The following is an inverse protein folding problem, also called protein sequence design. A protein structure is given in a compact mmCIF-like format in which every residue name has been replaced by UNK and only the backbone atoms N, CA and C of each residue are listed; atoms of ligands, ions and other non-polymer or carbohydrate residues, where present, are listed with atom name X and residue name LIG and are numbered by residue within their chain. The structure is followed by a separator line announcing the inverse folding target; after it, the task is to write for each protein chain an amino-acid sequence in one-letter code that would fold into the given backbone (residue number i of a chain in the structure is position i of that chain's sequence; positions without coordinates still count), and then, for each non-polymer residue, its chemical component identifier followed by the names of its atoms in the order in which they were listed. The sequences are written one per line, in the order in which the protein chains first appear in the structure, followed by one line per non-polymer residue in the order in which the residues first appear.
data_IF_410597688974
#
_entry.id   IF_410597688974
#
_cell.length_a   1.000
_cell.length_b   1.000
_cell.length_c   1.000
_cell.angle_alpha   90.00
_cell.angle_beta   90.00
_cell.angle_gamma   90.00
#
_symmetry.space_group_name_H-M   'P 1'
#
loop_
_entity.id
_entity.type
_entity.pdbx_description
1 polymer ?
#
# COMPACT_ATOMS: atom_id res chain seq x y z
N UNK A 1 -30.69 -0.23 0.26
CA UNK A 1 -29.97 0.44 1.22
C UNK A 1 -28.95 -1.12 2.22
N UNK A 2 -27.67 -1.24 1.19
CA UNK A 2 -27.56 -2.47 1.26
C UNK A 2 -25.77 -2.46 1.46
N UNK A 3 -25.30 -1.30 0.72
CA UNK A 3 -23.82 -1.40 0.25
C UNK A 3 -23.21 -0.51 0.75
N UNK A 4 -23.37 0.21 2.10
CA UNK A 4 -22.76 0.87 2.62
C UNK A 4 -22.45 -0.24 4.19
N UNK A 5 -23.12 -1.31 4.04
CA UNK A 5 -22.26 -1.79 5.47
C UNK A 5 -21.44 -2.75 4.60
N UNK A 6 -20.73 -3.11 3.72
CA UNK A 6 -19.68 -3.91 3.24
C UNK A 6 -18.68 -3.05 3.48
N UNK A 7 -18.39 -1.78 3.08
CA UNK A 7 -17.15 -0.61 2.97
C UNK A 7 -16.59 -0.93 4.75
N UNK A 8 -17.43 -0.44 5.67
CA UNK A 8 -16.98 -0.64 6.95
C UNK A 8 -16.38 -1.69 7.51
N UNK A 9 -16.69 -3.03 7.26
CA UNK A 9 -15.92 -4.36 7.39
C UNK A 9 -14.88 -4.25 6.59
N UNK A 10 -14.63 -3.69 5.45
CA UNK A 10 -13.73 -3.82 4.36
C UNK A 10 -12.50 -3.43 5.46
N UNK A 11 -12.55 -1.82 5.41
CA UNK A 11 -11.90 -0.58 5.93
C UNK A 11 -11.03 -1.37 7.34
N UNK A 12 -12.36 -1.94 8.04
CA UNK A 12 -12.31 -2.83 9.29
C UNK A 12 -10.84 -3.69 9.47
N UNK A 13 -10.85 -4.67 8.06
CA UNK A 13 -9.82 -5.72 7.72
C UNK A 13 -8.79 -5.63 7.40
N UNK A 14 -8.89 -3.80 6.32
CA UNK A 14 -7.98 -3.70 6.08
C UNK A 14 -6.76 -3.16 7.05
N UNK A 15 -7.40 -2.55 7.70
CA UNK A 15 -6.89 -1.30 8.84
C UNK A 15 -5.71 -2.63 9.67
N UNK A 16 -7.03 -3.40 9.89
CA UNK A 16 -6.23 -5.33 11.21
C UNK A 16 -5.10 -5.49 10.27
N UNK A 17 -4.97 -5.71 8.79
CA UNK A 17 -4.16 -6.29 7.80
C UNK A 17 -2.89 -5.93 7.51
N UNK A 18 -3.10 -3.88 7.39
CA UNK A 18 -1.76 -3.21 7.36
C UNK A 18 -1.09 -2.44 8.83
N UNK A 19 -2.01 -2.67 10.02
CA UNK A 19 -1.35 -2.03 11.19
C UNK A 19 -1.20 -2.80 12.26
N UNK A 20 -1.01 -4.17 12.26
CA UNK A 20 -1.03 -5.04 13.42
C UNK A 20 0.39 -6.26 12.82
N UNK A 21 1.99 -5.49 12.98
CA UNK A 21 2.99 -6.69 13.63
C UNK A 21 2.17 -6.76 15.13
N UNK A 22 1.81 -8.06 15.25
CA UNK A 22 1.12 -8.88 16.64
C UNK A 22 2.57 -8.62 17.39
N UNK A 23 3.07 -7.61 18.25
CA UNK A 23 3.54 -7.73 19.08
C UNK A 23 2.11 -7.60 20.25
N UNK A 24 1.85 -8.49 20.92
CA UNK A 24 1.28 -8.74 21.83
C UNK A 24 1.73 -7.11 22.93
N UNK A 25 1.05 -6.44 22.90
CA UNK A 25 1.27 -4.93 23.94
C UNK A 25 1.25 -6.00 25.44
N UNK A 26 2.19 -6.29 26.06
CA UNK A 26 2.39 -6.64 27.11
C UNK A 26 1.79 -5.16 27.88
N UNK A 27 0.87 -5.64 27.98
CA UNK A 27 0.67 -4.33 29.15
C UNK A 27 1.56 -4.25 30.37
N UNK A 28 1.79 -2.91 30.77
CA UNK A 28 2.01 -2.42 31.67
C UNK A 28 1.71 -2.79 32.95
N UNK A 29 1.74 -3.47 34.13
CA UNK A 29 0.81 -4.35 34.82
C UNK A 29 0.38 -2.51 35.64
N UNK A 30 -0.91 -3.04 35.93
CA UNK A 30 -1.36 -2.68 37.16
C UNK A 30 -2.00 -3.34 37.83
N UNK A 31 -1.93 -3.57 39.28
CA UNK A 31 -2.95 -5.08 40.08
C UNK A 31 -4.49 -4.03 40.22
N UNK A 32 -4.84 -5.06 39.55
CA UNK A 32 -6.28 -4.95 40.32
C UNK A 32 -7.46 -5.96 38.93
N UNK A 33 -8.50 -7.25 39.78
CA UNK A 33 -9.18 -7.85 39.47
C UNK A 33 -9.92 -7.98 38.20
N UNK A 34 -10.02 -9.06 37.81
CA UNK A 34 -11.25 -10.07 37.18
C UNK A 34 -11.50 -9.42 35.84
N UNK A 35 -10.49 -8.84 34.91
CA UNK A 35 -11.69 -8.04 33.57
C UNK A 35 -10.75 -9.36 32.54
N UNK A 36 -11.98 -9.84 31.62
CA UNK A 36 -11.49 -10.48 30.39
C UNK A 36 -10.57 -10.02 29.75
N UNK A 37 -9.35 -10.49 29.22
CA UNK A 37 -8.39 -10.09 28.10
C UNK A 37 -9.22 -9.73 26.62
N UNK A 38 -9.63 -9.06 26.40
CA UNK A 38 -10.15 -8.40 25.19
C UNK A 38 -9.01 -8.21 24.48
N UNK A 39 -8.50 -9.10 23.75
CA UNK A 39 -7.11 -8.99 23.01
C UNK A 39 -6.83 -7.65 22.10
N UNK A 40 -7.91 -7.88 21.54
CA UNK A 40 -8.82 -6.94 20.66
C UNK A 40 -10.36 -5.88 21.00
N UNK A 41 -9.94 -5.14 22.08
CA UNK A 41 -11.07 -4.06 22.68
C UNK A 41 -11.57 -3.92 21.68
N UNK A 42 -12.65 -3.65 21.59
CA UNK A 42 -14.00 -2.60 20.30
C UNK A 42 -13.26 -1.66 19.93
N UNK A 43 -12.93 -0.76 20.66
CA UNK A 43 -12.16 0.10 20.42
C UNK A 43 -11.11 0.63 19.49
N UNK A 44 -9.81 -0.90 19.62
CA UNK A 44 -8.84 -1.09 18.81
C UNK A 44 -9.65 -1.40 17.23
N UNK A 45 -10.51 -2.23 17.16
CA UNK A 45 -11.59 -2.66 16.05
C UNK A 45 -11.79 -1.43 15.54
N UNK A 46 -12.46 -0.50 16.16
CA UNK A 46 -13.31 1.06 15.61
C UNK A 46 -12.05 1.83 14.73
N UNK A 47 -10.74 1.68 15.58
CA UNK A 47 -9.78 2.82 15.17
C UNK A 47 -9.07 2.18 13.95
N UNK A 48 -8.69 1.19 13.77
CA UNK A 48 -8.18 0.30 12.92
C UNK A 48 -9.12 0.78 11.52
N UNK A 49 -10.55 0.59 11.11
CA UNK A 49 -11.56 0.43 10.60
C UNK A 49 -11.46 2.26 10.06
N UNK A 50 -11.17 2.74 10.97
CA UNK A 50 -11.11 4.06 10.72
C UNK A 50 -9.96 4.60 9.88
N UNK A 51 -8.81 3.80 10.45
CA UNK A 51 -7.62 4.40 9.26
C UNK A 51 -7.83 3.64 8.04
N UNK A 52 -7.69 2.53 8.28
CA UNK A 52 -8.48 2.07 6.61
C UNK A 52 -9.04 2.22 5.73
N UNK A 53 -10.29 3.21 6.45
CA UNK A 53 -10.54 3.55 5.96
C UNK A 53 -10.19 4.96 4.79
N UNK A 54 -9.49 5.84 5.71
CA UNK A 54 -8.79 7.13 5.50
C UNK A 54 -7.78 6.39 4.15
N UNK A 55 -7.18 5.25 4.47
CA UNK A 55 -6.18 4.82 3.41
C UNK A 55 -6.54 4.24 2.41
N UNK A 56 -8.05 3.92 1.75
CA UNK A 56 -8.92 3.37 0.97
C UNK A 56 -9.46 4.85 0.54
N UNK A 57 -9.61 5.38 1.24
CA UNK A 57 -9.64 7.09 0.62
C UNK A 57 -8.86 7.70 0.19
N UNK A 58 -7.51 7.61 0.23
CA UNK A 58 -6.05 7.92 -0.52
C UNK A 58 -6.05 7.67 -1.42
N UNK A 59 -6.03 6.47 -1.97
CA UNK A 59 -6.58 5.71 -3.37
C UNK A 59 -7.85 5.77 -4.02
N UNK A 60 -8.62 6.18 -3.63
CA UNK A 60 -9.90 7.07 -4.43
C UNK A 60 -9.39 8.40 -4.55
N UNK A 61 -9.29 8.63 -3.92
CA UNK A 61 -8.40 10.54 -4.16
C UNK A 61 -7.40 10.43 -5.58
N UNK A 62 -6.58 9.55 -5.39
CA UNK A 62 -5.42 9.22 -5.96
C UNK A 62 -6.08 8.96 -7.68
N UNK A 63 -7.43 7.75 -7.86
CA UNK A 63 -7.69 8.10 -8.95
C UNK A 63 -8.63 8.94 -9.84
N UNK A 64 -9.11 10.00 -8.98
CA UNK A 64 -9.51 11.01 -9.41
C UNK A 64 -8.63 12.03 -10.17
N UNK A 65 -7.42 12.11 -9.45
CA UNK A 65 -6.36 12.69 -10.02
C UNK A 65 -5.49 12.10 -10.97
N UNK A 66 -6.09 10.96 -11.57
CA UNK A 66 -5.62 10.33 -12.63
C UNK A 66 -6.30 11.38 -14.24
N UNK A 67 -5.64 12.00 -14.20
CA UNK A 67 -5.58 12.97 -15.30
C UNK A 67 -4.94 12.89 -16.53
N UNK A 68 -5.35 12.85 -17.99
CA UNK A 68 -6.25 12.89 -18.47
C UNK A 68 -6.93 11.42 -18.81
N UNK A 69 -5.92 10.26 -18.71
CA UNK A 69 -6.67 8.74 -18.91
C UNK A 69 -7.37 8.04 -17.66
N UNK A 70 -8.01 7.62 -17.72
CA UNK A 70 -8.40 7.42 -16.09
C UNK A 70 -8.73 6.30 -16.10
N UNK A 71 -8.08 4.74 -15.42
CA UNK A 71 -8.43 3.57 -14.46
C UNK A 71 -9.83 3.57 -15.09
N UNK A 72 -10.05 2.40 -15.77
CA UNK A 72 -11.57 1.65 -15.78
C UNK A 72 -11.98 1.14 -14.09
N UNK A 73 -13.78 1.47 -13.91
CA UNK A 73 -13.64 0.72 -12.25
C UNK A 73 -13.19 -0.92 -12.36
N UNK A 74 -13.69 -1.96 -13.23
CA UNK A 74 -13.02 -2.80 -12.82
C UNK A 74 -11.55 -3.27 -12.62
N UNK A 75 -10.87 -2.12 -13.61
CA UNK A 75 -9.14 -2.63 -13.37
C UNK A 75 -8.84 -2.06 -11.94
N UNK A 76 -9.29 -0.79 -11.61
CA UNK A 76 -8.75 -0.33 -10.30
C UNK A 76 -9.33 -1.35 -9.32
N UNK A 77 -10.85 -1.86 -9.09
CA UNK A 77 -10.46 -2.39 -8.16
C UNK A 77 -10.37 -3.67 -7.66
N UNK A 78 -9.79 -4.50 -9.45
CA UNK A 78 -8.33 -5.31 -9.05
C UNK A 78 -7.20 -5.03 -8.42
N UNK A 79 -6.76 -3.70 -8.93
CA UNK A 79 -5.68 -3.10 -8.26
C UNK A 79 -5.64 -2.85 -6.62
N UNK A 80 -6.71 -2.43 -6.07
CA UNK A 80 -7.09 -2.64 -5.18
C UNK A 80 -7.22 -4.02 -4.00
N UNK A 81 -7.88 -4.99 -4.38
CA UNK A 81 -7.94 -5.96 -4.28
C UNK A 81 -7.03 -6.76 -4.31
N UNK A 82 -5.67 -6.72 -4.93
CA UNK A 82 -4.55 -6.86 -4.91
C UNK A 82 -4.21 -6.81 -3.53
N UNK A 83 -4.02 -5.21 -3.02
CA UNK A 83 -3.53 -4.77 -1.90
C UNK A 83 -4.22 -4.47 -0.68
N UNK A 84 -5.42 -5.44 -0.59
CA UNK A 84 -6.30 -5.74 0.17
C UNK A 84 -5.71 -7.53 0.97
N UNK A 85 -5.79 -8.16 -0.42
CA UNK A 85 -5.18 -9.52 -0.04
C UNK A 85 -4.04 -9.37 0.35
N UNK A 86 -2.92 -8.52 0.02
CA UNK A 86 -2.04 -8.66 -0.04
C UNK A 86 -1.91 -8.21 1.51
N UNK A 87 -2.54 -6.96 1.79
CA UNK A 87 -2.26 -6.48 3.67
C UNK A 87 -2.62 -8.27 4.30
N UNK A 88 -3.88 -8.70 4.26
CA UNK A 88 -4.40 -10.01 4.96
C UNK A 88 -3.39 -11.04 4.72
N UNK A 89 -2.52 -11.07 3.57
CA UNK A 89 -1.27 -12.39 3.71
C UNK A 89 -0.29 -11.82 4.73
N UNK A 90 -0.08 -9.89 4.53
CA UNK A 90 1.38 -10.19 5.93
C UNK A 90 0.30 -9.94 7.03
N UNK A 91 -0.85 -10.08 7.31
CA UNK A 91 -1.00 -10.65 8.66
C UNK A 91 -0.81 -11.72 9.06
N UNK A 92 -1.57 -12.46 8.23
CA UNK A 92 -1.36 -14.09 8.64
C UNK A 92 0.12 -14.42 8.76
N UNK A 93 0.85 -13.85 8.20
CA UNK A 93 2.29 -13.98 7.69
C UNK A 93 2.91 -13.53 9.54
N UNK A 94 2.45 -12.39 9.61
CA UNK A 94 3.25 -12.01 11.26
C UNK A 94 2.65 -12.81 12.38
N UNK A 95 1.00 -13.61 12.02
CA UNK A 95 0.48 -13.80 13.18
C UNK A 95 1.50 -15.26 13.19
N UNK A 96 1.79 -16.04 12.07
CA UNK A 96 2.74 -17.45 12.20
C UNK A 96 4.27 -17.35 12.34
N UNK A 97 4.63 -16.27 12.10
CA UNK A 97 5.60 -15.98 12.78
C UNK A 97 5.61 -15.70 14.62
N UNK A 98 5.11 -15.00 14.77
CA UNK A 98 4.89 -15.01 16.21
C UNK A 98 4.67 -16.27 16.92
N UNK A 99 3.58 -17.24 16.45
CA UNK A 99 3.45 -18.78 16.95
C UNK A 99 5.31 -19.20 16.58
N UNK A 100 5.71 -18.93 15.49
CA UNK A 100 7.00 -19.99 14.97
C UNK A 100 7.93 -19.17 16.38
N UNK A 101 7.68 -18.23 16.57
CA UNK A 101 9.37 -17.63 17.86
C UNK A 101 8.67 -18.13 19.23
N UNK A 102 7.37 -18.67 18.99
CA UNK A 102 6.47 -19.11 20.77
C UNK A 102 6.91 -20.30 20.82
N UNK A 103 7.68 -21.25 20.01
CA UNK A 103 7.67 -22.70 20.04
C UNK A 103 9.09 -23.22 20.73
N UNK A 104 8.71 -24.28 21.59
CA UNK A 104 10.31 -24.43 22.75
C UNK A 104 11.18 -25.30 21.47
N UNK A 105 12.10 -24.18 20.74
CA UNK A 105 12.96 -24.78 20.02
C UNK A 105 14.20 -24.40 20.39
N UNK A 106 15.12 -24.43 21.23
CA UNK A 106 16.57 -23.82 21.95
C UNK A 106 17.40 -23.24 20.76
N UNK A 107 16.77 -23.09 19.98
CA UNK A 107 17.20 -22.10 18.78
C UNK A 107 16.89 -20.70 18.73
N UNK A 108 16.17 -19.95 19.30
CA UNK A 108 15.56 -18.34 19.37
C UNK A 108 15.82 -17.95 20.74
N UNK A 109 16.72 -17.88 21.49
CA UNK A 109 17.01 -17.12 22.85
C UNK A 109 18.37 -16.57 22.54
N UNK A 110 17.96 -15.33 21.48
CA UNK A 110 18.31 -14.37 21.43
C UNK A 110 17.41 -13.05 21.17
N UNK A 111 17.00 -12.89 22.10
CA UNK A 111 17.02 -11.56 23.16
C UNK A 111 16.34 -11.06 24.37
N UNK A 112 16.33 -12.10 25.43
CA UNK A 112 16.02 -12.03 26.40
C UNK A 112 17.41 -11.33 27.14
N UNK A 113 17.99 -10.23 26.40
CA UNK A 113 18.89 -9.18 27.22
C UNK A 113 18.22 -8.24 27.55
N UNK A 114 18.11 -7.64 28.77
CA UNK A 114 17.65 -6.64 29.87
C UNK A 114 17.56 -5.71 29.27
N UNK A 115 17.33 -5.46 28.51
CA UNK A 115 17.20 -4.08 27.61
C UNK A 115 16.35 -3.82 26.35
N UNK A 116 15.27 -3.77 26.99
CA UNK A 116 14.21 -4.25 27.04
C UNK A 116 13.72 -2.63 25.80
N UNK A 117 13.69 -2.70 24.62
CA UNK A 117 13.67 -1.11 24.32
C UNK A 117 11.78 -0.92 24.52
N UNK A 118 11.11 0.17 24.34
CA UNK A 118 9.98 0.80 24.36
C UNK A 118 9.12 0.06 23.49
N UNK A 119 7.85 -0.71 23.90
CA UNK A 119 6.71 -0.67 22.89
C UNK A 119 6.26 0.38 21.84
N UNK A 120 6.53 1.47 22.13
CA UNK A 120 5.85 2.31 21.04
C UNK A 120 7.62 2.88 20.21
N UNK A 121 8.89 2.75 20.28
CA UNK A 121 10.00 2.58 19.70
C UNK A 121 9.70 1.32 19.15
N UNK A 122 9.73 0.38 19.27
CA UNK A 122 9.74 -0.81 18.49
C UNK A 122 8.42 -0.77 17.67
N UNK A 123 7.23 -0.16 17.94
CA UNK A 123 6.40 -0.50 16.99
C UNK A 123 6.29 0.99 15.83
N UNK A 124 7.22 1.71 16.06
CA UNK A 124 7.27 2.95 15.10
C UNK A 124 8.72 2.54 13.89
N UNK A 125 9.70 1.82 14.92
CA UNK A 125 10.65 1.56 14.00
C UNK A 125 9.85 0.43 12.79
N UNK A 126 9.11 -1.03 13.49
CA UNK A 126 8.30 -1.60 12.16
C UNK A 126 7.25 -0.82 11.14
N UNK A 127 6.69 -0.10 11.31
CA UNK A 127 5.93 0.90 10.63
C UNK A 127 6.72 1.59 9.82
N UNK A 128 8.13 2.46 10.39
CA UNK A 128 9.45 3.21 9.56
C UNK A 128 9.40 2.38 8.39
N UNK A 129 10.36 1.16 8.76
CA UNK A 129 10.69 -0.04 8.30
C UNK A 129 9.99 -0.08 6.77
N UNK A 130 8.57 -0.81 7.22
CA UNK A 130 7.85 -1.29 6.64
C UNK A 130 7.56 -0.40 5.32
N UNK A 131 6.73 0.87 5.71
CA UNK A 131 6.62 1.53 4.93
C UNK A 131 7.50 2.44 4.21
N UNK A 132 9.23 2.55 4.41
CA UNK A 132 10.30 3.10 4.13
C UNK A 132 11.28 2.14 2.94
N UNK A 133 11.91 1.51 3.67
CA UNK A 133 12.53 0.33 3.17
C UNK A 133 11.83 -0.53 2.59
N UNK A 134 10.88 -1.01 3.31
CA UNK A 134 9.77 -2.21 2.77
C UNK A 134 9.24 -1.89 1.39
N UNK A 135 8.81 -0.63 1.10
CA UNK A 135 8.22 -0.94 -0.31
C UNK A 135 9.15 -0.56 -0.92
N UNK A 136 10.30 -0.39 -0.75
CA UNK A 136 11.59 0.02 -2.25
C UNK A 136 12.08 -1.83 -1.93
N UNK A 137 12.09 -2.31 -1.34
CA UNK A 137 12.46 -3.77 -1.27
C UNK A 137 11.70 -4.63 -2.28
N UNK A 138 9.87 -3.62 -1.90
CA UNK A 138 9.29 -4.50 -2.47
C UNK A 138 9.02 -4.31 -4.09
N UNK A 139 9.98 -3.50 -4.37
CA UNK A 139 9.86 -2.74 -5.34
C UNK A 139 10.61 -3.15 -6.83
N UNK A 140 12.12 -4.13 -5.57
CA UNK A 140 13.44 -3.96 -6.32
C UNK A 140 12.38 -5.73 -6.47
N UNK A 141 11.66 -6.60 -5.52
CA UNK A 141 11.76 -8.18 -5.48
C UNK A 141 10.93 -8.37 -6.53
N UNK A 142 9.10 -7.01 -6.61
CA UNK A 142 8.65 -7.39 -7.59
C UNK A 142 8.85 -7.25 -8.85
N UNK A 143 10.35 -6.01 -9.02
CA UNK A 143 10.87 -6.34 -10.61
C UNK A 143 11.54 -7.55 -10.84
N UNK A 144 12.29 -8.01 -10.15
CA UNK A 144 12.78 -9.51 -10.17
C UNK A 144 12.19 -10.72 -10.67
N UNK A 145 11.16 -10.71 -9.77
CA UNK A 145 9.82 -11.32 -9.50
C UNK A 145 8.79 -12.23 -11.03
N UNK A 146 8.67 -10.39 -11.41
CA UNK A 146 8.13 -10.47 -12.69
C UNK A 146 9.41 -10.48 -13.59
N UNK A 147 10.72 -10.50 -13.96
CA UNK A 147 11.64 -10.34 -14.89
C UNK A 147 12.00 -11.83 -14.77
N UNK A 148 12.29 -12.47 -13.64
CA UNK A 148 11.58 -14.19 -13.72
C UNK A 148 11.02 -14.69 -13.50
N UNK A 149 9.73 -14.48 -13.63
CA UNK A 149 8.17 -15.38 -14.28
C UNK A 149 8.54 -15.57 -15.79
N UNK A 150 8.66 -14.13 -16.38
CA UNK A 150 9.01 -13.56 -18.17
C UNK A 150 9.37 -14.52 -18.83
N UNK A 151 11.04 -14.41 -17.64
CA UNK A 151 12.09 -15.25 -18.81
C UNK A 151 11.93 -16.46 -18.71
N UNK A 152 11.61 -16.63 -17.51
CA UNK A 152 12.07 -18.44 -17.18
C UNK A 152 10.55 -19.21 -17.13
N UNK A 153 10.20 -18.50 -17.10
CA UNK A 153 8.37 -19.42 -16.50
C UNK A 153 7.78 -19.37 -18.39
N UNK A 154 8.43 -18.38 -18.47
CA UNK A 154 7.31 -17.86 -20.22
C UNK A 154 5.69 -17.45 -19.75
N UNK A 155 5.48 -17.18 -18.72
CA UNK A 155 4.09 -16.73 -18.56
C UNK A 155 3.95 -15.37 -19.39
N UNK A 156 2.36 -15.73 -19.72
CA UNK A 156 2.41 -14.13 -20.37
C UNK A 156 0.86 -13.64 -19.51
N UNK A 157 0.64 -12.52 -20.15
CA UNK A 157 -0.42 -11.78 -19.21
C UNK A 157 -0.20 -11.56 -17.88
N UNK A 158 1.15 -11.44 -17.43
CA UNK A 158 1.24 -10.85 -16.31
C UNK A 158 1.95 -9.74 -15.90
N UNK A 159 2.12 -8.93 -17.11
CA UNK A 159 2.04 -7.28 -17.09
C UNK A 159 0.95 -6.36 -15.92
N UNK A 160 1.92 -5.73 -15.10
CA UNK A 160 0.86 -5.10 -13.89
C UNK A 160 -0.39 -3.99 -14.74
N UNK A 161 -1.36 -4.48 -14.16
CA UNK A 161 -2.51 -3.43 -14.49
C UNK A 161 -3.22 -3.83 -15.80
N UNK A 162 -2.76 -4.78 -16.60
CA UNK A 162 -3.22 -5.38 -17.74
C UNK A 162 -3.90 -6.50 -17.40
N UNK A 163 -4.69 -6.50 -17.51
CA UNK A 163 -5.65 -7.55 -17.16
C UNK A 163 -6.59 -8.67 -18.78
N UNK A 164 -6.05 -8.09 -19.64
CA UNK A 164 -6.38 -8.79 -20.88
C UNK A 164 -7.07 -7.46 -22.21
N UNK A 165 -7.43 -7.65 -22.81
CA UNK A 165 -7.51 -7.34 -24.23
C UNK A 165 -8.51 -5.56 -23.65
N UNK A 166 -10.03 -6.03 -23.10
CA UNK A 166 -10.98 -5.12 -22.78
C UNK A 166 -10.76 -5.04 -21.49
N UNK A 167 -10.91 -3.84 -20.38
CA UNK A 167 -10.45 -3.06 -19.63
C UNK A 167 -12.51 -3.00 -18.72
N UNK A 168 -12.81 -3.52 -19.77
CA UNK A 168 -14.58 -3.63 -19.47
C UNK A 168 -14.46 -4.50 -18.69
N UNK A 169 -13.75 -5.77 -19.33
CA UNK A 169 -14.01 -7.13 -18.83
C UNK A 169 -12.60 -7.81 -18.52
N UNK A 170 -12.28 -7.31 -17.57
CA UNK A 170 -10.82 -8.07 -17.47
C UNK A 170 -10.95 -9.60 -17.03
N UNK A 171 -10.02 -10.02 -17.34
CA UNK A 171 -9.55 -11.43 -17.40
C UNK A 171 -9.38 -11.88 -15.68
N UNK A 172 -9.84 -12.81 -15.09
CA UNK A 172 -9.70 -13.08 -14.00
C UNK A 172 -8.51 -13.95 -13.88
N UNK A 173 -8.13 -14.88 -15.30
CA UNK A 173 -6.85 -15.56 -15.20
C UNK A 173 -5.19 -14.45 -14.98
N UNK A 174 -5.94 -13.59 -15.66
CA UNK A 174 -4.34 -12.73 -15.56
C UNK A 174 -4.45 -11.97 -14.54
N UNK A 175 -5.14 -11.72 -13.57
CA UNK A 175 -5.05 -11.09 -12.57
C UNK A 175 -4.74 -12.21 -11.32
N UNK A 176 -5.49 -13.54 -11.06
CA UNK A 176 -4.92 -14.62 -10.02
C UNK A 176 -3.92 -14.66 -10.84
N UNK A 177 -2.97 -14.82 -11.47
CA UNK A 177 -1.72 -14.34 -11.73
C UNK A 177 -0.70 -13.23 -11.44
N UNK A 178 -0.98 -12.59 -11.54
CA UNK A 178 -0.45 -11.38 -11.29
C UNK A 178 -0.46 -10.47 -9.70
N UNK A 179 -1.77 -11.44 -9.26
CA UNK A 179 -2.42 -11.45 -7.63
C UNK A 179 -0.71 -12.24 -6.62
N UNK A 180 -0.89 -13.60 -7.52
CA UNK A 180 0.24 -15.10 -7.02
C UNK A 180 1.40 -13.59 -7.33
N UNK A 181 1.64 -13.37 -8.42
CA UNK A 181 3.10 -12.58 -8.32
C UNK A 181 3.66 -11.72 -7.29
N UNK A 182 2.50 -11.04 -7.05
CA UNK A 182 2.54 -9.41 -6.04
C UNK A 182 2.85 -10.06 -4.57
N UNK A 183 1.64 -11.51 -4.36
CA UNK A 183 1.95 -11.84 -3.03
C UNK A 183 3.43 -12.51 -2.48
N UNK A 184 3.56 -13.65 -3.70
CA UNK A 184 5.06 -13.84 -3.76
C UNK A 184 5.93 -12.94 -3.11
N UNK A 185 6.22 -11.76 -3.89
CA UNK A 185 6.99 -10.31 -4.04
C UNK A 185 6.87 -9.88 -2.53
N UNK A 186 5.79 -9.46 -2.01
CA UNK A 186 5.60 -9.04 -1.10
C UNK A 186 6.10 -9.80 0.33
N UNK A 187 5.46 -11.63 0.61
CA UNK A 187 6.47 -12.33 1.30
C UNK A 187 8.09 -12.78 1.09
N UNK A 188 8.36 -13.08 0.33
CA UNK A 188 9.93 -12.72 -0.07
C UNK A 188 10.25 -11.29 0.99
N UNK A 189 9.72 -9.96 0.24
CA UNK A 189 10.26 -8.84 1.10
C UNK A 189 9.89 -8.93 2.44
N UNK A 190 8.89 -9.35 3.00
CA UNK A 190 8.75 -9.55 4.33
C UNK A 190 9.61 -10.68 5.35
N UNK A 191 10.19 -11.64 4.58
CA UNK A 191 11.16 -12.23 5.33
C UNK A 191 12.63 -11.48 4.98
N UNK A 192 12.64 -10.79 4.38
CA UNK A 192 13.76 -9.55 3.80
C UNK A 192 13.77 -8.89 5.04
N UNK A 193 12.62 -8.18 5.21
CA UNK A 193 12.64 -6.74 6.57
C UNK A 193 12.42 -7.89 7.67
N UNK A 194 12.15 -8.56 7.99
CA UNK A 194 12.11 -9.08 8.98
C UNK A 194 13.58 -9.87 9.64
N UNK A 195 14.76 -10.39 8.40
CA UNK A 195 15.85 -10.76 8.88
C UNK A 195 17.05 -9.53 8.81
N UNK A 196 16.39 -8.16 8.78
CA UNK A 196 17.40 -7.44 8.55
C UNK A 196 17.08 -6.46 10.13
N UNK A 197 15.69 -6.54 10.49
CA UNK A 197 15.32 -5.90 11.47
C UNK A 197 16.00 -6.98 12.74
N UNK A 198 16.18 -8.15 12.60
CA UNK A 198 16.50 -9.38 13.48
C UNK A 198 18.23 -8.88 13.76
N UNK A 199 18.51 -8.44 12.41
CA UNK A 199 20.30 -8.89 12.32
C UNK A 199 20.39 -7.34 13.06
N UNK A 200 19.73 -6.21 12.74
CA UNK A 200 20.64 -4.73 13.10
C UNK A 200 19.50 -4.31 14.37
N UNK A 201 18.81 -5.45 15.31
CA UNK A 201 17.72 -4.95 16.03
C UNK A 201 18.38 -3.54 16.91
N UNK A 202 19.49 -3.59 17.78
CA UNK A 202 20.36 -2.99 19.14
C UNK A 202 20.39 -1.73 18.27
N UNK A 203 20.86 -1.60 17.02
CA UNK A 203 21.69 -0.24 15.94
C UNK A 203 19.80 0.98 15.93
N UNK A 204 19.17 -0.19 15.17
CA UNK A 204 17.89 0.42 14.83
C UNK A 204 16.94 1.21 15.90
N UNK A 205 16.81 0.00 17.18
CA UNK A 205 16.56 0.65 18.28
C UNK A 205 16.92 1.78 18.84
N UNK A 206 18.55 2.04 18.87
CA UNK A 206 19.11 2.93 19.47
C UNK A 206 18.91 4.35 18.88
N UNK A 207 18.83 4.44 16.82
CA UNK A 207 18.07 5.17 16.19
C UNK A 207 16.90 5.70 16.73
N UNK A 208 16.17 5.29 16.19
CA UNK A 208 14.25 4.95 16.76
C UNK A 208 14.23 5.99 17.83
N UNK A 209 14.76 5.21 19.47
CA UNK A 209 14.91 6.04 20.38
C UNK A 209 15.50 7.55 20.44
N UNK A 210 16.75 7.83 20.44
CA UNK A 210 17.97 8.80 20.06
C UNK A 210 17.53 10.00 19.25
N UNK A 211 16.89 9.31 17.90
CA UNK A 211 17.09 10.15 17.17
C UNK A 211 15.81 10.65 16.34
N UNK A 212 14.83 9.76 16.24
CA UNK A 212 13.68 10.02 15.35
C UNK A 212 12.65 10.21 16.31
N UNK A 213 12.33 9.81 17.38
CA UNK A 213 11.66 9.93 18.86
C UNK A 213 11.99 10.79 20.07
N UNK A 214 13.46 11.16 20.09
CA UNK A 214 13.44 12.24 20.75
C UNK A 214 13.73 13.49 21.07
N UNK A 215 12.64 14.07 19.50
CA UNK A 215 12.10 15.32 19.69
C UNK A 215 10.56 15.39 20.35
N UNK A 216 9.91 14.28 20.35
CA UNK A 216 9.10 13.94 21.26
C UNK A 216 8.77 13.86 22.77
N UNK A 217 10.35 13.24 23.10
CA UNK A 217 10.48 12.92 24.82
C UNK A 217 10.36 14.53 25.62
N UNK A 218 10.11 15.89 24.72
CA UNK A 218 10.11 16.56 25.68
C UNK A 218 8.28 16.90 25.42
N UNK A 219 7.23 16.31 24.84
CA UNK A 219 5.89 16.15 25.16
C UNK A 219 5.53 15.20 26.23
N UNK A 220 4.52 15.23 26.72
CA UNK A 220 3.49 14.19 27.36
C UNK A 220 3.42 12.89 26.76
N UNK A 221 3.40 11.48 28.02
CA UNK A 221 3.55 9.94 26.88
C UNK A 221 2.45 10.29 26.22
N UNK A 222 1.04 10.69 26.72
CA UNK A 222 0.04 10.38 25.75
C UNK A 222 0.14 10.94 24.39
N UNK A 223 0.75 12.41 24.34
CA UNK A 223 1.03 12.80 22.81
C UNK A 223 2.07 11.61 22.09
N UNK A 224 2.80 11.07 22.86
CA UNK A 224 3.31 10.08 21.76
C UNK A 224 2.88 9.60 21.43
N UNK A 225 2.23 8.37 22.63
CA UNK A 225 1.54 7.75 21.89
C UNK A 225 0.08 7.91 20.86
N UNK A 226 -0.53 9.01 20.73
CA UNK A 226 -1.26 9.35 20.02
C UNK A 226 -0.88 9.57 18.49
N UNK A 227 1.23 10.33 18.58
CA UNK A 227 1.53 10.47 17.16
C UNK A 227 2.30 9.32 16.65
N UNK A 228 2.50 8.03 17.45
CA UNK A 228 3.06 7.03 16.75
C UNK A 228 2.12 5.59 16.58
N UNK A 229 1.08 5.74 17.21
CA UNK A 229 0.32 4.73 17.16
C UNK A 229 -0.77 5.06 15.92
N UNK A 230 -1.55 6.74 15.90
CA UNK A 230 -2.07 7.27 14.59
C UNK A 230 -1.83 8.28 13.94
N UNK A 231 -1.12 9.01 14.28
CA UNK A 231 -0.73 10.10 13.18
C UNK A 231 0.65 9.50 12.01
N UNK A 232 1.63 8.96 12.52
CA UNK A 232 2.51 8.45 11.87
C UNK A 232 1.83 7.24 11.18
N UNK A 233 1.40 6.34 11.23
CA UNK A 233 1.13 5.18 10.56
C UNK A 233 -0.38 5.58 9.46
N UNK A 234 -0.73 6.58 9.72
CA UNK A 234 -1.86 6.90 8.74
C UNK A 234 -1.16 7.63 7.78
N UNK A 235 -0.07 8.46 8.10
CA UNK A 235 0.74 9.08 6.57
C UNK A 235 1.40 7.84 5.82
N UNK A 236 2.19 7.19 6.80
CA UNK A 236 2.90 6.31 6.09
C UNK A 236 2.19 5.28 5.39
N UNK A 237 0.98 4.78 6.18
CA UNK A 237 0.63 3.59 5.00
C UNK A 237 -0.24 4.08 4.11
N UNK A 238 -0.98 5.03 3.73
CA UNK A 238 -1.41 6.16 2.72
C UNK A 238 -0.01 6.22 1.85
N UNK A 239 1.10 6.41 2.27
CA UNK A 239 2.18 7.09 1.00
C UNK A 239 2.25 5.47 0.56
N UNK A 240 2.85 4.40 1.45
CA UNK A 240 2.89 2.69 1.21
C UNK A 240 1.89 2.77 0.47
N UNK A 241 0.34 2.73 0.49
CA UNK A 241 -0.40 1.94 -0.97
C UNK A 241 -0.28 3.30 -2.35
N UNK A 242 0.05 4.18 -1.62
CA UNK A 242 0.17 5.21 -3.06
C UNK A 242 1.49 5.08 -3.73
N UNK A 243 2.36 4.58 -3.14
CA UNK A 243 3.50 3.89 -3.91
C UNK A 243 3.23 2.71 -4.40
N UNK A 244 2.99 1.49 -3.95
CA UNK A 244 2.70 0.67 -4.47
C UNK A 244 1.60 0.73 -5.13
N UNK A 245 0.67 1.03 -5.41
CA UNK A 245 -0.31 1.61 -6.72
C UNK A 245 0.08 1.80 -7.61
N UNK A 246 1.33 2.77 -7.44
CA UNK A 246 1.86 3.33 -8.28
C UNK A 246 3.12 2.42 -9.73
N UNK A 247 3.49 1.57 -8.66
CA UNK A 247 3.57 0.21 -9.74
C UNK A 247 3.21 -0.83 -10.19
N UNK A 248 1.71 -1.10 -9.52
CA UNK A 248 1.18 -2.12 -9.77
C UNK A 248 0.00 -1.25 -10.88
N UNK A 249 -0.04 -0.05 -11.02
CA UNK A 249 -0.75 0.11 -12.04
C UNK A 249 0.05 0.07 -13.07
N UNK A 250 -1.01 -0.03 -14.76
CA UNK A 250 -0.84 0.08 -15.67
C UNK A 250 0.23 0.89 -15.79
N UNK A 251 1.60 0.52 -16.27
CA UNK A 251 3.12 2.09 -16.91
C UNK A 251 2.79 2.53 -17.90
N UNK A 252 1.98 1.50 -19.16
CA UNK A 252 1.53 2.12 -20.37
C UNK A 252 1.09 3.23 -19.82
N UNK A 253 -0.01 3.15 -19.41
CA UNK A 253 -1.62 4.56 -18.97
C UNK A 253 -0.31 5.53 -18.16
N UNK A 254 0.19 5.37 -16.81
CA UNK A 254 1.18 6.22 -16.49
C UNK A 254 1.65 7.30 -17.42
N UNK A 255 2.70 6.63 -18.05
CA UNK A 255 3.61 7.39 -19.22
C UNK A 255 2.62 7.85 -20.38
N UNK A 256 1.68 7.87 -20.39
CA UNK A 256 1.09 8.51 -21.37
C UNK A 256 0.65 9.46 -21.03
N UNK A 257 -0.04 8.99 -19.42
CA UNK A 257 -0.52 10.66 -19.27
C UNK A 257 0.40 11.85 -18.71
N UNK A 258 1.89 11.27 -18.31
CA UNK A 258 2.84 12.30 -18.48
C UNK A 258 3.32 12.40 -19.43
N UNK A 259 3.20 12.10 -20.45
CA UNK A 259 3.45 12.87 -21.99
C UNK A 259 2.47 13.80 -22.40
N UNK A 260 1.42 13.56 -22.17
CA UNK A 260 -0.23 14.41 -22.35
C UNK A 260 0.06 15.38 -21.16
N UNK A 261 0.97 15.51 -20.05
CA UNK A 261 0.24 16.84 -19.25
C UNK A 261 2.03 17.22 -19.66
N UNK A 262 3.18 16.68 -20.23
CA UNK A 262 4.23 17.70 -20.78
C UNK A 262 3.38 18.15 -22.10
N UNK A 263 2.96 18.01 -22.98
CA UNK A 263 2.59 18.09 -23.91
C UNK A 263 1.51 19.65 -24.01
N UNK A 264 0.55 19.41 -23.13
CA UNK A 264 -0.31 20.49 -22.43
C UNK A 264 0.41 21.83 -21.63
N UNK A 265 1.27 21.43 -21.16
CA UNK A 265 2.44 22.35 -20.13
C UNK A 265 3.53 23.41 -21.78
N UNK A 266 3.52 22.10 -22.71
CA UNK A 266 5.00 22.94 -23.46
C UNK A 266 4.07 23.49 -24.55
N UNK A 267 3.01 23.93 -24.86
CA UNK A 267 1.92 24.46 -25.76
C UNK A 267 3.08 23.82 -27.33
N UNK A 268 2.50 22.28 -27.44
CA UNK A 268 2.42 22.28 -28.98
C UNK A 268 3.57 22.35 -29.67
N UNK A 269 4.59 20.91 -29.89
CA UNK A 269 4.64 20.34 -31.08
C UNK A 269 5.76 19.09 -30.83
N UNK A 270 5.73 18.20 -30.39
CA UNK A 270 5.95 16.42 -30.32
C UNK A 270 5.36 15.81 -31.45
N UNK A 271 5.83 15.24 -32.40
CA UNK A 271 5.42 14.65 -33.68
C UNK A 271 4.41 13.72 -33.33
N UNK A 272 2.74 13.50 -33.97
CA UNK A 272 1.87 13.07 -34.12
C UNK A 272 2.58 11.11 -34.46
N UNK A 273 3.64 10.72 -35.10
CA UNK A 273 3.67 9.75 -35.61
C UNK A 273 4.08 8.75 -34.39
N UNK A 274 4.15 8.85 -33.05
CA UNK A 274 4.69 8.37 -32.06
C UNK A 274 3.46 7.90 -31.42
N UNK A 275 2.01 8.16 -31.62
CA UNK A 275 0.78 8.52 -31.19
C UNK A 275 0.48 6.80 -31.61
N UNK A 276 0.24 6.72 -32.72
CA UNK A 276 -0.33 5.55 -33.23
C UNK A 276 -0.22 3.76 -32.41
N UNK A 277 1.24 3.68 -32.42
CA UNK A 277 1.71 3.21 -31.28
C UNK A 277 1.44 2.94 -29.84
N UNK A 278 1.15 3.97 -29.17
CA UNK A 278 0.91 4.22 -27.58
C UNK A 278 -0.55 4.26 -27.43
N UNK A 279 -1.82 4.54 -28.67
CA UNK A 279 -2.85 4.18 -28.43
C UNK A 279 -3.55 3.37 -28.73
N UNK A 280 -2.74 2.40 -29.94
CA UNK A 280 -2.88 1.23 -30.01
C UNK A 280 -2.60 0.72 -28.95
N UNK A 281 -1.78 0.70 -28.11
CA UNK A 281 -1.75 -0.34 -26.67
C UNK A 281 -2.53 0.53 -25.55
N UNK A 282 -3.39 1.27 -25.68
CA UNK A 282 -3.61 1.77 -24.58
C UNK A 282 -5.86 0.81 -25.36
N UNK A 283 -6.55 0.20 -24.37
CA UNK A 283 -7.40 0.26 -24.37
C UNK A 283 -9.06 1.40 -25.04
N UNK A 284 -9.18 0.71 -26.30
CA UNK A 284 -10.33 1.74 -26.72
C UNK A 284 -11.60 2.54 -26.01
N UNK A 285 -11.37 3.29 -24.85
CA UNK A 285 -12.50 3.90 -24.21
C UNK A 285 -13.54 4.17 -25.71
N UNK A 286 -14.93 3.94 -25.24
CA UNK A 286 -15.78 4.24 -26.34
C UNK A 286 -16.02 5.94 -26.54
N UNK A 287 -16.38 6.36 -27.16
CA UNK A 287 -16.39 7.79 -26.90
C UNK A 287 -17.51 8.38 -26.22
N UNK A 288 -17.41 8.97 -25.11
CA UNK A 288 -18.09 9.92 -24.18
C UNK A 288 -17.86 10.89 -24.32
N UNK A 289 -18.40 12.30 -24.95
CA UNK A 289 -18.72 13.57 -25.10
C UNK A 289 -17.32 14.09 -25.22
N UNK A 290 -16.98 14.54 -26.91
CA UNK A 290 -16.51 15.47 -27.26
C UNK A 290 -17.20 17.11 -26.35
N UNK A 291 -16.44 17.13 -25.01
CA UNK A 291 -16.97 18.51 -24.82
C UNK A 291 -16.54 19.52 -25.96
N UNK A 292 -17.07 20.51 -26.68
CA UNK A 292 -16.74 21.18 -27.45
C UNK A 292 -16.15 22.44 -26.69
N UNK A 293 -15.26 22.58 -26.10
CA UNK A 293 -14.58 23.73 -25.76
C UNK A 293 -14.33 24.61 -26.98
N UNK A 294 -15.58 25.30 -28.03
CA UNK A 294 -14.36 25.73 -28.82
C UNK A 294 -15.58 27.00 -29.61
N UNK A 295 -15.66 27.46 -28.33
CA UNK A 295 -16.23 28.98 -28.88
C UNK A 295 -15.92 30.24 -28.13
N UNK A 296 -14.97 30.37 -28.13
CA UNK A 296 -14.79 31.60 -27.24
C UNK A 296 -13.34 32.37 -28.18
N UNK A 297 -14.16 33.02 -29.05
CA UNK A 297 -13.64 33.87 -30.50
C UNK A 297 -14.61 34.61 -31.59
N UNK A 298 -15.09 36.04 -31.21
CA UNK A 298 -14.87 36.92 -31.94
C UNK A 298 -15.81 36.55 -33.35
N UNK A 299 -17.15 37.50 -33.77
CA UNK A 299 -17.37 38.42 -34.68
C UNK A 299 -18.75 39.04 -34.10
N UNK A 300 -18.83 40.26 -34.19
CA UNK A 300 -19.51 41.19 -34.05
C UNK A 300 -19.50 42.25 -35.16
N UNK A 301 -20.46 42.24 -36.04
CA UNK A 301 -20.48 43.06 -37.10
C UNK A 301 -21.99 42.67 -37.76
N UNK A 302 -22.90 44.19 -37.76
CA UNK A 302 -24.00 44.42 -38.99
C UNK A 302 -25.22 43.74 -39.57
N UNK A 303 -26.06 44.29 -38.92
CA UNK A 303 -27.36 44.37 -39.91
C UNK A 303 -28.19 45.70 -38.96
#
# INVERSE_FOLDING_TARGET
MSMLLDTASLAGFLAQSLFIETRVSRSYGDNDSDGKCELVGTFSLITQAFLGLLCLLSLLMKRFYEYPVRRTWPVWAFDVSKQVIGAFGVHVFNVLLSIIKTLPEEWVKATEGEDSGDPCDWYFLSIVFDCTIGVYVLYLVFRCFNWFCKTHLGMTQIDSGQYGPDPHHPSRRAYIKQLGIYFGALMVTKFILYGLVECFETQLLWITSKILLAWLDEYPNEFEIFVVMFLVPIVMNCLQLVLIDNFIQNQVMKRTNAKRHRRISFGGNLNENDDDESEALLPKSSPLEEVSDAQYGSTTRMV
#
